data_IF_094680631683
#
_entry.id   IF_094680631683
#
_cell.length_a   1.000
_cell.length_b   1.000
_cell.length_c   1.000
_cell.angle_alpha   90.00
_cell.angle_beta   90.00
_cell.angle_gamma   90.00
#
_symmetry.space_group_name_H-M   'P 1'
#
loop_
_entity.id
_entity.type
_entity.pdbx_description
1 polymer ?
#
# COMPACT_ATOMS: atom_id res chain seq x y z
N UNK A 1 -23.23 3.61 -6.43
CA UNK A 1 -22.75 2.03 -6.63
C UNK A 1 -22.29 1.58 -5.71
N UNK A 2 -22.27 0.28 -5.65
CA UNK A 2 -22.37 -0.88 -4.59
C UNK A 2 -20.43 -0.86 -4.52
N UNK A 3 -19.99 -0.88 -3.32
CA UNK A 3 -18.35 -0.60 -3.17
C UNK A 3 -17.97 -2.01 -3.99
N UNK A 4 -18.76 -3.59 -4.09
CA UNK A 4 -18.30 -4.41 -4.79
C UNK A 4 -17.72 -4.10 -6.50
N UNK A 5 -18.47 -3.67 -6.96
CA UNK A 5 -18.33 -3.05 -8.20
C UNK A 5 -17.60 -1.87 -8.51
N UNK A 6 -16.40 -1.29 -7.61
CA UNK A 6 -15.56 -0.11 -7.93
C UNK A 6 -14.51 -0.71 -8.69
N UNK A 7 -13.97 -2.03 -8.29
CA UNK A 7 -13.34 -2.64 -9.03
C UNK A 7 -13.46 -3.24 -10.65
N UNK A 8 -14.45 -3.07 -10.91
CA UNK A 8 -14.95 -2.71 -12.44
C UNK A 8 -14.58 -2.27 -13.39
N UNK A 9 -14.35 -0.62 -12.89
CA UNK A 9 -14.05 0.54 -13.46
C UNK A 9 -12.88 0.46 -14.35
N UNK A 10 -12.66 1.12 -15.72
CA UNK A 10 -11.52 1.07 -16.41
C UNK A 10 -10.35 2.31 -15.47
N UNK A 11 -10.24 2.03 -14.22
CA UNK A 11 -9.55 2.81 -13.59
C UNK A 11 -8.73 2.13 -12.58
N UNK A 12 -7.32 2.82 -12.19
CA UNK A 12 -6.35 1.42 -11.44
C UNK A 12 -6.44 2.46 -10.38
N UNK A 13 -6.96 3.74 -9.94
CA UNK A 13 -7.02 3.78 -8.61
C UNK A 13 -8.46 3.40 -7.82
N UNK A 14 -9.42 3.00 -9.07
CA UNK A 14 -10.96 2.19 -8.05
C UNK A 14 -10.25 0.62 -8.20
N UNK A 15 -9.59 0.13 -8.69
CA UNK A 15 -8.97 -1.69 -8.87
C UNK A 15 -8.21 -1.60 -7.61
N UNK A 16 -7.46 -0.74 -7.43
CA UNK A 16 -6.54 -0.21 -5.71
C UNK A 16 -7.71 -0.55 -5.09
N UNK A 17 -7.97 0.49 -5.00
CA UNK A 17 -8.78 1.25 -3.42
C UNK A 17 -9.88 -0.61 -3.52
N UNK A 18 -10.58 -0.80 -4.57
CA UNK A 18 -11.20 -2.42 -4.10
C UNK A 18 -11.10 -3.46 -3.63
N UNK A 19 -9.63 -3.20 -3.52
CA UNK A 19 -8.43 -4.03 -2.66
C UNK A 19 -8.28 -3.63 -1.08
N UNK A 20 -7.90 -2.58 -1.16
CA UNK A 20 -7.28 -1.70 -0.08
C UNK A 20 -7.89 -0.69 0.53
N UNK A 21 -9.27 -0.20 -0.07
CA UNK A 21 -9.97 1.18 0.10
C UNK A 21 -10.30 0.94 1.65
N UNK A 22 -10.46 0.44 2.39
CA UNK A 22 -11.03 0.27 4.17
C UNK A 22 -9.82 0.58 4.77
N UNK A 23 -10.24 1.46 5.82
CA UNK A 23 -8.93 1.68 6.81
C UNK A 23 -8.13 0.44 7.15
N UNK A 24 -8.90 -0.22 7.54
CA UNK A 24 -8.00 -1.23 8.65
C UNK A 24 -7.20 -2.13 7.90
N UNK A 25 -7.36 -2.43 6.22
CA UNK A 25 -6.70 -2.92 5.31
C UNK A 25 -5.20 -2.45 5.47
N UNK A 26 -5.05 -0.70 5.39
CA UNK A 26 -4.20 -0.25 5.22
C UNK A 26 -3.23 -0.08 6.56
N UNK A 27 -3.80 0.00 7.81
CA UNK A 27 -3.11 -0.21 8.96
C UNK A 27 -3.01 -1.63 9.29
N UNK A 28 -3.44 -2.95 8.86
CA UNK A 28 -2.58 -4.21 8.31
C UNK A 28 -1.52 -4.01 7.71
N UNK A 29 -1.74 -3.64 6.46
CA UNK A 29 -0.17 -3.53 5.95
C UNK A 29 0.86 -2.65 6.26
N UNK A 30 0.54 -1.71 6.75
CA UNK A 30 1.41 -0.33 7.40
C UNK A 30 1.92 -1.66 8.97
N UNK A 31 1.61 -1.89 9.71
CA UNK A 31 1.83 -3.50 10.58
C UNK A 31 2.92 -4.53 10.24
N UNK A 32 2.07 -4.69 8.76
CA UNK A 32 3.17 -5.95 8.29
C UNK A 32 4.40 -5.76 8.10
N UNK A 33 4.84 -4.52 7.01
CA UNK A 33 5.82 -3.47 7.07
C UNK A 33 6.57 -2.96 8.20
N UNK A 34 6.12 -2.88 9.68
CA UNK A 34 6.68 -2.98 10.70
C UNK A 34 7.21 -4.03 11.45
N UNK A 35 6.87 -5.63 10.69
CA UNK A 35 7.14 -6.63 11.06
C UNK A 35 6.31 -7.54 12.24
N UNK A 36 5.33 -7.14 12.13
CA UNK A 36 3.41 -7.84 12.50
C UNK A 36 3.14 -8.69 11.99
N UNK A 37 3.14 -9.93 12.03
CA UNK A 37 3.50 -11.39 11.32
C UNK A 37 2.20 -11.90 11.68
N UNK A 38 2.02 -12.08 13.31
CA UNK A 38 1.04 -13.33 13.76
C UNK A 38 -0.42 -12.66 14.21
N UNK A 39 -1.90 -13.38 13.90
CA UNK A 39 -2.88 -12.77 14.43
C UNK A 39 -2.97 -11.86 15.63
N UNK A 40 -2.72 -12.59 16.66
CA UNK A 40 -3.16 -11.82 18.13
C UNK A 40 -2.11 -10.71 18.39
N UNK A 41 -0.83 -10.19 17.25
CA UNK A 41 -0.15 -9.44 17.53
C UNK A 41 -0.86 -7.85 16.71
N UNK A 42 -1.17 -8.30 15.04
CA UNK A 42 -2.11 -7.52 14.46
C UNK A 42 -3.39 -7.44 15.29
N UNK A 43 -4.26 -8.03 16.06
CA UNK A 43 -5.20 -7.57 16.81
C UNK A 43 -4.92 -6.75 18.06
N UNK A 44 -3.86 -7.49 18.65
CA UNK A 44 -3.44 -6.13 19.88
C UNK A 44 -3.31 -4.83 19.58
N UNK A 45 -2.46 -4.48 18.57
CA UNK A 45 -1.44 -3.63 17.97
C UNK A 45 -2.85 -2.65 17.46
N UNK A 46 -3.80 -2.88 16.49
CA UNK A 46 -5.28 -2.47 15.59
C UNK A 46 -5.95 -1.96 16.75
N UNK A 47 -6.42 -2.92 17.66
CA UNK A 47 -7.70 -2.84 18.65
C UNK A 47 -9.25 -3.17 18.27
N UNK A 48 -8.82 -3.97 17.10
CA UNK A 48 -10.05 -4.41 16.31
C UNK A 48 -10.58 -5.85 16.53
N UNK A 49 -11.57 -6.19 16.20
CA UNK A 49 -12.10 -7.76 16.45
C UNK A 49 -11.67 -8.96 15.78
N UNK A 50 -12.06 -9.90 16.26
CA UNK A 50 -11.43 -10.77 15.79
C UNK A 50 -11.69 -11.25 14.03
N UNK A 51 -13.16 -10.83 13.72
CA UNK A 51 -13.92 -10.83 12.93
C UNK A 51 -13.09 -10.26 11.99
N UNK A 52 -13.38 -8.88 12.01
CA UNK A 52 -12.91 -8.19 11.17
C UNK A 52 -11.30 -8.38 10.63
N UNK A 53 -10.55 -8.55 11.56
CA UNK A 53 -9.29 -8.60 11.63
C UNK A 53 -9.01 -10.55 10.27
N UNK A 54 -9.61 -11.26 10.94
CA UNK A 54 -10.07 -12.45 9.89
C UNK A 54 -10.25 -12.03 8.17
N UNK A 55 -11.34 -11.20 8.39
CA UNK A 55 -12.12 -11.00 7.08
C UNK A 55 -10.96 -9.98 6.02
N UNK A 56 -10.17 -9.17 7.34
CA UNK A 56 -9.49 -7.95 6.09
C UNK A 56 -8.17 -8.86 5.76
N UNK A 57 -7.24 -9.90 7.04
CA UNK A 57 -6.44 -11.31 6.54
C UNK A 57 -6.56 -11.74 5.45
N UNK A 58 -7.97 -12.71 5.56
CA UNK A 58 -8.41 -13.58 4.53
C UNK A 58 -8.47 -12.78 2.99
N UNK A 59 -8.76 -11.63 2.86
CA UNK A 59 -9.23 -11.00 1.67
C UNK A 59 -7.39 -10.31 0.75
N UNK A 60 -6.53 -9.99 1.69
CA UNK A 60 -5.23 -9.50 1.67
C UNK A 60 -4.22 -11.11 1.21
N UNK A 61 -4.84 -11.89 1.42
CA UNK A 61 -4.08 -13.60 1.04
C UNK A 61 -5.15 -13.68 0.05
N UNK A 62 -6.38 -13.67 -0.41
CA UNK A 62 -6.90 -14.23 -1.43
C UNK A 62 -6.39 -13.21 -2.82
N UNK A 63 -6.13 -11.99 -2.37
CA UNK A 63 -5.71 -11.25 -3.96
C UNK A 63 -3.75 -11.88 -3.58
N UNK A 64 -3.41 -12.29 -3.31
CA UNK A 64 -1.95 -12.19 -3.24
C UNK A 64 -0.82 -11.17 -2.49
N UNK A 65 -1.48 -10.87 -1.53
CA UNK A 65 -0.99 -9.03 -1.07
C UNK A 65 -0.16 -10.08 -0.02
N UNK A 66 -0.34 -10.73 0.85
CA UNK A 66 0.27 -11.49 1.94
C UNK A 66 -0.10 -13.37 1.90
N UNK A 67 0.57 -13.79 2.06
CA UNK A 67 1.08 -15.10 2.33
C UNK A 67 0.76 -15.83 3.82
N UNK A 68 -0.03 -16.78 4.25
CA UNK A 68 -0.09 -17.42 5.36
C UNK A 68 0.90 -18.91 5.50
N UNK A 69 1.72 -18.97 5.94
CA UNK A 69 2.45 -19.50 6.45
C UNK A 69 2.54 -20.54 7.65
N UNK A 70 2.82 -21.37 7.52
CA UNK A 70 2.52 -22.35 8.93
C UNK A 70 4.12 -22.08 10.32
N UNK A 71 3.82 -21.78 10.90
CA UNK A 71 4.82 -22.02 11.71
C UNK A 71 5.64 -22.80 12.72
N UNK A 72 4.12 -23.90 13.28
CA UNK A 72 4.50 -24.72 13.86
C UNK A 72 3.99 -26.22 13.57
N UNK A 73 4.25 -27.05 14.12
CA UNK A 73 3.54 -28.33 13.56
C UNK A 73 2.53 -29.42 14.58
N UNK A 74 2.12 -28.09 15.51
CA UNK A 74 1.45 -29.08 16.68
C UNK A 74 -0.08 -27.74 16.82
N UNK A 75 -0.25 -27.21 16.49
CA UNK A 75 -0.93 -26.14 16.31
C UNK A 75 -1.25 -25.69 15.19
N UNK A 76 -2.66 -25.28 14.51
CA UNK A 76 -2.92 -24.47 13.50
C UNK A 76 -2.50 -22.63 13.48
N UNK A 77 -1.03 -22.77 13.54
CA UNK A 77 -0.75 -21.30 14.03
C UNK A 77 0.14 -20.97 12.79
N UNK A 78 -0.04 -19.57 12.27
CA UNK A 78 0.03 -19.13 11.06
C UNK A 78 0.72 -17.31 11.40
N UNK A 79 1.93 -17.39 10.34
CA UNK A 79 2.41 -16.08 10.20
C UNK A 79 1.77 -15.77 8.84
N UNK A 80 1.36 -14.56 8.64
CA UNK A 80 1.09 -13.58 7.63
C UNK A 80 2.01 -12.75 7.14
N UNK A 81 2.89 -12.91 6.07
CA UNK A 81 4.20 -12.75 5.32
C UNK A 81 3.19 -11.72 3.85
N UNK A 82 4.56 -10.52 3.56
CA UNK A 82 3.96 -9.80 2.39
C UNK A 82 4.65 -10.71 1.15
N UNK A 83 4.19 -10.55 0.42
CA UNK A 83 5.04 -11.08 -0.55
C UNK A 83 5.05 -10.48 -1.61
N UNK A 84 5.92 -10.35 -2.79
CA UNK A 84 6.46 -9.67 -3.79
C UNK A 84 5.27 -8.21 -4.13
N UNK A 85 3.94 -8.94 -4.56
CA UNK A 85 3.14 -7.98 -4.71
C UNK A 85 2.71 -7.54 -3.57
N UNK A 86 2.61 -7.84 -2.38
CA UNK A 86 2.73 -6.92 -0.98
C UNK A 86 3.79 -6.30 -1.15
N UNK A 87 5.39 -6.32 -1.19
CA UNK A 87 6.16 -5.11 -0.83
C UNK A 87 6.22 -3.92 -1.96
N UNK A 88 5.58 -4.25 -2.97
CA UNK A 88 5.29 -3.17 -4.03
C UNK A 88 4.27 -2.18 -3.37
N UNK A 89 3.54 -1.98 -2.49
CA UNK A 89 2.49 -1.51 -1.80
C UNK A 89 3.42 -0.51 -0.76
N UNK A 90 4.78 -0.88 -0.51
CA UNK A 90 5.03 -0.06 0.71
C UNK A 90 5.43 1.89 -0.09
N UNK A 91 5.89 1.84 -1.37
CA UNK A 91 5.81 3.26 -2.05
C UNK A 91 4.82 4.16 -1.78
N UNK A 92 3.37 3.69 -2.00
CA UNK A 92 1.83 3.89 -1.85
C UNK A 92 1.90 4.40 -0.13
N UNK A 93 2.37 3.41 0.76
CA UNK A 93 1.91 3.67 2.54
C UNK A 93 3.16 4.65 2.98
N UNK A 94 4.58 4.73 2.50
CA UNK A 94 5.22 5.94 2.54
C UNK A 94 4.94 7.18 2.16
N UNK A 95 4.25 7.50 0.73
CA UNK A 95 3.84 8.77 0.30
C UNK A 95 3.03 9.14 1.16
N UNK A 96 1.53 8.11 1.84
CA UNK A 96 0.49 8.46 2.23
C UNK A 96 1.08 8.81 3.91
N UNK A 97 2.09 8.28 4.50
CA UNK A 97 2.84 8.72 5.54
C UNK A 97 2.96 10.13 5.60
N UNK A 98 3.54 10.60 4.77
CA UNK A 98 4.58 12.02 4.38
C UNK A 98 3.18 12.96 4.23
N UNK A 99 2.48 12.50 3.76
CA UNK A 99 1.25 13.26 2.99
C UNK A 99 0.11 13.86 4.86
N UNK A 100 0.35 12.74 5.56
CA UNK A 100 -0.18 12.42 6.73
C UNK A 100 0.52 12.98 7.99
N UNK A 101 1.86 12.69 7.64
CA UNK A 101 3.12 13.68 8.65
C UNK A 101 2.73 15.65 8.03
N UNK A 102 2.56 15.46 7.07
CA UNK A 102 3.00 16.77 6.73
C UNK A 102 2.06 17.75 7.08
N UNK A 103 0.42 17.13 7.35
CA UNK A 103 -1.13 18.11 7.09
C UNK A 103 -1.86 17.99 8.37
N UNK A 104 -1.45 16.67 8.93
CA UNK A 104 -2.29 16.19 10.09
C UNK A 104 -1.65 15.69 11.50
N UNK A 105 -0.53 16.17 11.48
CA UNK A 105 0.86 15.94 12.51
C UNK A 105 -0.09 17.07 14.03
N UNK A 106 -0.90 18.61 13.88
CA UNK A 106 -1.20 19.37 14.99
C UNK A 106 -0.01 19.09 15.59
N UNK A 107 1.30 19.64 15.14
CA UNK A 107 2.27 19.87 15.44
C UNK A 107 3.12 19.35 16.34
N UNK A 108 2.27 17.94 16.49
CA UNK A 108 3.33 16.68 17.38
C UNK A 108 4.44 16.19 16.61
N UNK A 109 4.50 16.15 15.28
CA UNK A 109 5.67 15.56 14.21
C UNK A 109 5.34 14.70 14.44
N UNK A 110 6.45 14.25 13.06
CA UNK A 110 6.21 12.52 12.34
C UNK A 110 6.47 11.59 13.25
N UNK A 111 5.10 10.40 13.96
CA UNK A 111 5.54 9.39 14.89
C UNK A 111 6.39 8.40 14.58
N UNK A 112 7.06 8.39 12.95
CA UNK A 112 7.84 7.43 12.94
C UNK A 112 8.62 8.05 11.78
N UNK A 113 10.36 7.73 11.54
CA UNK A 113 11.06 8.29 10.76
C UNK A 113 11.68 6.99 9.81
N UNK A 114 11.50 6.79 8.95
CA UNK A 114 12.45 6.18 7.97
C UNK A 114 13.72 6.60 7.52
N UNK A 115 14.45 5.50 7.84
CA UNK A 115 16.10 5.41 7.03
C UNK A 115 16.13 4.68 5.39
N UNK A 116 17.06 5.22 4.78
CA UNK A 116 17.37 4.60 4.14
C UNK A 116 18.36 3.28 4.42
N UNK A 117 18.18 2.08 3.58
CA UNK A 117 18.96 1.33 4.43
C UNK A 117 20.30 1.50 3.94
N UNK A 118 20.55 1.72 2.50
CA UNK A 118 21.95 1.73 1.54
C UNK A 118 22.80 3.01 2.09
N UNK A 119 22.18 3.74 2.59
CA UNK A 119 22.91 5.51 3.04
C UNK A 119 22.20 5.72 4.58
N UNK A 120 21.86 5.08 5.13
CA UNK A 120 21.74 5.44 6.33
C UNK A 120 20.80 6.66 6.71
N UNK A 121 20.51 7.14 5.85
CA UNK A 121 19.88 8.51 6.08
C UNK A 121 18.55 8.40 6.15
N UNK A 122 17.92 9.41 7.24
CA UNK A 122 16.60 9.77 7.84
C UNK A 122 16.16 9.95 6.33
N UNK A 123 15.12 10.02 5.46
CA UNK A 123 14.42 10.39 4.08
C UNK A 123 12.81 10.99 4.40
N UNK A 124 12.72 11.51 3.38
CA UNK A 124 11.44 11.99 2.96
C UNK A 124 10.65 11.04 1.71
N UNK A 125 9.83 10.46 1.63
CA UNK A 125 9.14 9.87 0.33
C UNK A 125 8.73 10.95 -1.06
N UNK A 126 9.36 11.02 -1.73
CA UNK A 126 9.51 11.50 -3.22
C UNK A 126 8.85 10.72 -4.70
N UNK A 127 7.87 11.03 -5.29
CA UNK A 127 7.82 10.43 -6.33
C UNK A 127 8.55 11.40 -7.74
N UNK A 128 9.41 10.61 -8.37
CA UNK A 128 10.25 11.02 -9.13
C UNK A 128 10.05 10.45 -11.11
N UNK A 129 10.02 11.36 -12.05
CA UNK A 129 9.82 10.99 -13.30
C UNK A 129 10.95 9.92 -13.43
N UNK A 130 10.47 8.53 -13.87
CA UNK A 130 11.20 7.14 -14.27
C UNK A 130 12.53 7.29 -15.24
N UNK A 131 12.30 8.38 -16.29
CA UNK A 131 12.58 9.32 -17.07
C UNK A 131 14.42 9.90 -16.87
N UNK A 132 13.81 11.52 -16.27
CA UNK A 132 14.74 12.68 -15.99
C UNK A 132 14.89 12.47 -14.72
N UNK A 133 14.30 11.64 -13.81
CA UNK A 133 14.53 11.93 -12.11
C UNK A 133 14.05 12.96 -11.47
N UNK A 134 13.49 13.94 -12.23
CA UNK A 134 13.12 15.03 -11.50
C UNK A 134 11.93 14.76 -10.82
N UNK A 135 11.44 15.68 -9.50
CA UNK A 135 10.61 15.35 -8.88
C UNK A 135 8.98 15.68 -9.70
N UNK A 136 8.04 14.48 -9.34
CA UNK A 136 6.63 14.90 -9.99
C UNK A 136 5.30 15.30 -8.66
N UNK A 137 5.40 16.13 -9.50
CA UNK A 137 3.84 17.30 -8.80
C UNK A 137 2.75 17.49 -9.35
N UNK A 138 1.85 17.63 -8.98
CA UNK A 138 0.20 18.01 -9.57
C UNK A 138 0.56 19.44 -10.41
N UNK A 139 1.43 20.10 -10.62
CA UNK A 139 2.01 20.93 -11.45
C UNK A 139 2.76 21.08 -12.68
N UNK A 140 3.16 19.66 -12.49
CA UNK A 140 4.25 19.13 -13.80
C UNK A 140 3.73 18.04 -14.40
N UNK A 141 2.80 17.60 -14.10
CA UNK A 141 1.97 16.35 -14.86
C UNK A 141 0.89 16.39 -15.90
N UNK A 142 0.71 15.84 -16.66
CA UNK A 142 -0.91 15.96 -17.40
C UNK A 142 -1.20 14.10 -17.70
N UNK A 143 -2.28 14.19 -17.78
CA UNK A 143 -2.54 12.28 -18.66
C UNK A 143 -3.09 12.33 -20.35
N UNK A 144 -2.76 11.58 -20.80
CA UNK A 144 -3.25 11.18 -22.36
C UNK A 144 -4.01 9.73 -22.13
N UNK A 145 -5.38 10.05 -22.74
CA UNK A 145 -6.00 8.37 -22.66
C UNK A 145 -4.82 6.89 -23.58
N UNK A 146 -4.94 6.27 -22.91
CA UNK A 146 -4.18 5.03 -23.78
C UNK A 146 -4.47 4.59 -25.46
N UNK A 147 -5.26 4.74 -25.78
CA UNK A 147 -5.68 5.23 -27.29
C UNK A 147 -5.45 6.64 -27.76
N UNK A 148 -5.15 7.53 -27.01
CA UNK A 148 -4.67 8.64 -27.75
C UNK A 148 -3.30 8.25 -27.58
N UNK A 149 -2.07 7.60 -27.26
CA UNK A 149 -0.96 7.65 -27.01
C UNK A 149 -0.71 6.50 -28.27
N UNK A 150 -1.69 5.49 -28.75
CA UNK A 150 -1.43 4.62 -29.83
C UNK A 150 -1.58 5.41 -31.13
N UNK A 151 -2.63 6.41 -31.06
CA UNK A 151 -3.03 7.53 -32.19
C UNK A 151 -1.74 8.11 -32.71
N UNK A 152 -0.87 8.52 -31.40
CA UNK A 152 0.42 9.33 -31.79
C UNK A 152 1.69 8.53 -32.27
N UNK A 153 1.76 7.51 -32.00
CA UNK A 153 3.11 6.44 -32.24
C UNK A 153 2.31 6.03 -33.45
N UNK A 154 1.32 5.83 -33.94
CA UNK A 154 1.34 5.63 -35.48
C UNK A 154 1.09 6.28 -36.35
N UNK A 155 1.54 7.99 -35.95
CA UNK A 155 1.73 9.23 -37.12
C UNK A 155 3.16 9.19 -37.02
N UNK A 156 4.03 8.46 -36.32
CA UNK A 156 5.25 9.01 -36.22
C UNK A 156 6.13 7.54 -37.39
N UNK A 157 5.33 6.68 -37.42
CA UNK A 157 5.41 5.80 -38.30
C UNK A 157 5.51 6.09 -39.76
#
# INVERSE_FOLDING_TARGET
>A
MKWQSVGEQPCSVARTLSVMGDRWTMLILRNAFLGIRRFDDFQSSLGVTRHVLAERLKRLVEHGILKKNPYQDRQERFEYRLTEKGLDLQPILLTLTAWGDKWMDEGRGAPVIFHHRDCGHAFTPMVVCSVCKEAVTARNIYSTSSEDVESLESKLL
#
